data_IF_421644774747
#
_entry.id   IF_421644774747
#
_cell.length_a   1.000
_cell.length_b   1.000
_cell.length_c   1.000
_cell.angle_alpha   90.00
_cell.angle_beta   90.00
_cell.angle_gamma   90.00
#
_symmetry.space_group_name_H-M   'P 1'
#
loop_
_entity.id
_entity.type
_entity.pdbx_description
1 polymer ?
#
# COMPACT_ATOMS: atom_id res chain seq x y z
N UNK A 1 -5.52 -2.46 -0.57
CA UNK A 1 -4.97 -2.21 -1.82
C UNK A 1 -3.92 -3.55 -2.25
N UNK A 2 -3.25 -3.63 -3.76
CA UNK A 2 -2.78 -4.52 -4.36
C UNK A 2 -1.13 -3.66 -5.07
N UNK A 3 -0.19 -4.75 -5.39
CA UNK A 3 0.94 -4.96 -5.84
C UNK A 3 1.44 -5.85 -5.97
N UNK A 4 2.84 -5.78 -6.94
CA UNK A 4 3.35 -6.76 -7.30
C UNK A 4 5.13 -6.89 -6.47
N UNK A 5 5.59 -7.67 -5.90
CA UNK A 5 6.57 -7.70 -5.27
C UNK A 5 7.78 -8.41 -6.56
N UNK A 6 8.69 -7.75 -6.76
CA UNK A 6 9.63 -8.71 -7.67
C UNK A 6 10.42 -9.60 -6.80
N UNK A 7 10.95 -9.58 -5.34
CA UNK A 7 11.78 -10.06 -4.58
C UNK A 7 10.92 -10.44 -3.17
N UNK A 8 12.01 -10.52 -1.99
CA UNK A 8 10.79 -10.64 -0.73
C UNK A 8 11.01 -9.31 -0.44
N UNK A 9 9.95 -9.03 -0.05
CA UNK A 9 9.79 -7.20 -0.09
C UNK A 9 9.05 -7.27 1.37
N UNK A 10 10.04 -6.36 2.14
CA UNK A 10 9.02 -5.54 3.57
C UNK A 10 7.88 -4.04 2.91
N UNK A 11 7.13 -4.61 3.58
CA UNK A 11 6.23 -3.41 2.96
C UNK A 11 5.55 -2.70 4.32
N UNK A 12 5.88 -1.59 4.70
CA UNK A 12 5.76 -1.05 6.01
C UNK A 12 4.30 -0.11 5.11
N UNK A 13 3.44 0.67 5.80
CA UNK A 13 1.70 1.51 5.66
C UNK A 13 2.36 2.55 6.73
N UNK A 14 2.17 3.74 6.29
CA UNK A 14 2.73 4.38 7.33
C UNK A 14 1.23 5.54 6.98
N UNK A 15 0.99 5.93 8.12
CA UNK A 15 -0.36 6.98 8.23
C UNK A 15 -0.05 8.61 8.95
N UNK A 16 0.16 9.77 8.59
CA UNK A 16 0.43 10.29 9.27
C UNK A 16 1.98 10.47 10.09
N UNK A 17 2.31 9.66 9.26
CA UNK A 17 4.16 9.88 9.80
C UNK A 17 4.53 8.34 10.94
N UNK A 18 2.70 7.64 11.31
CA UNK A 18 3.05 6.43 12.06
C UNK A 18 2.83 5.19 11.71
N UNK A 19 3.48 4.13 11.40
CA UNK A 19 3.26 3.03 10.84
C UNK A 19 2.64 2.72 11.38
N UNK A 20 1.10 2.07 10.92
CA UNK A 20 0.14 1.39 11.30
C UNK A 20 0.47 -0.29 10.83
N UNK A 21 1.01 -0.28 9.56
CA UNK A 21 1.16 -1.90 9.41
C UNK A 21 2.34 -2.08 9.48
N UNK A 22 2.71 -3.29 8.80
CA UNK A 22 4.07 -4.01 8.56
C UNK A 22 4.27 -5.46 8.53
N UNK A 23 4.52 -5.67 7.15
CA UNK A 23 4.70 -7.12 6.86
C UNK A 23 5.57 -7.57 5.64
N UNK A 24 5.92 -8.55 6.07
CA UNK A 24 7.45 -9.10 4.86
C UNK A 24 6.38 -10.26 4.15
N UNK A 25 6.34 -9.82 2.52
CA UNK A 25 5.91 -10.70 1.27
C UNK A 25 6.97 -11.32 0.81
N UNK A 26 6.78 -12.55 0.26
CA UNK A 26 7.51 -13.23 -1.17
C UNK A 26 7.27 -12.50 -2.07
N UNK A 27 8.15 -12.83 -2.84
CA UNK A 27 8.38 -12.29 -4.51
C UNK A 27 6.59 -12.58 -5.31
N UNK A 28 6.01 -11.88 -5.68
CA UNK A 28 5.04 -11.85 -6.34
C UNK A 28 3.47 -11.07 -6.20
N UNK A 29 2.79 -11.35 -6.38
CA UNK A 29 1.08 -10.73 -6.57
C UNK A 29 1.10 -10.24 -4.98
N UNK A 30 0.79 -9.91 -4.11
CA UNK A 30 0.10 -9.20 -3.06
C UNK A 30 -1.02 -8.41 -2.83
N UNK A 31 -1.91 -8.56 -1.49
CA UNK A 31 -2.82 -7.95 -1.23
C UNK A 31 -2.88 -7.77 -0.25
N UNK A 32 -3.52 -6.51 0.15
CA UNK A 32 -3.48 -6.79 1.76
C UNK A 32 -5.17 -5.76 2.14
N UNK A 33 -6.33 -6.46 1.72
CA UNK A 33 -7.84 -5.66 2.19
C UNK A 33 -8.02 -4.92 3.72
N UNK A 34 -7.49 -5.85 4.58
CA UNK A 34 -7.63 -5.41 5.73
C UNK A 34 -6.14 -4.78 6.72
N UNK A 35 -6.11 -3.79 6.30
CA UNK A 35 -5.45 -2.49 6.46
C UNK A 35 -6.32 -2.21 7.75
N UNK A 36 -6.24 -2.23 9.19
CA UNK A 36 -6.83 -1.63 9.75
C UNK A 36 -6.41 0.10 9.88
N UNK A 37 -6.96 0.27 9.22
CA UNK A 37 -7.47 2.18 9.21
C UNK A 37 -7.28 2.72 10.16
N UNK A 38 -6.61 3.63 11.04
CA UNK A 38 -6.92 4.14 12.12
C UNK A 38 -7.81 5.04 12.12
N UNK A 39 -9.36 4.68 11.68
CA UNK A 39 -10.38 5.54 11.31
C UNK A 39 -10.19 6.52 10.47
N UNK A 40 -9.39 7.22 10.62
CA UNK A 40 -8.82 8.50 9.76
C UNK A 40 -8.66 8.62 8.10
N UNK A 41 -9.74 9.06 7.70
CA UNK A 41 -9.53 8.91 5.79
C UNK A 41 -8.03 9.92 5.31
N UNK A 42 -6.67 9.63 6.08
CA UNK A 42 -5.93 10.02 5.44
C UNK A 42 -4.99 9.41 4.58
N UNK A 43 -4.26 10.18 3.62
CA UNK A 43 -3.48 9.42 2.56
C UNK A 43 -2.26 8.10 3.21
N UNK A 44 -2.53 6.93 2.83
CA UNK A 44 -1.33 5.69 3.59
C UNK A 44 -0.32 6.11 2.33
N UNK A 45 0.90 6.42 3.14
CA UNK A 45 2.44 6.08 2.75
C UNK A 45 2.87 4.74 2.52
N UNK A 46 2.98 3.84 1.48
CA UNK A 46 3.47 2.64 1.60
C UNK A 46 4.62 2.66 0.93
N UNK A 47 5.31 1.78 1.95
CA UNK A 47 6.62 1.21 1.26
C UNK A 47 7.04 -0.06 0.89
N UNK A 48 7.71 -0.26 -0.11
CA UNK A 48 7.76 -1.21 -0.01
C UNK A 48 9.43 -1.87 -0.42
N UNK A 49 10.36 -2.18 0.68
CA UNK A 49 11.25 -2.36 0.80
C UNK A 49 12.01 -3.78 -0.05
N UNK A 50 12.51 -3.81 -1.06
CA UNK A 50 12.78 -4.90 -1.95
C UNK A 50 14.13 -5.80 -1.18
N UNK A 51 14.03 -6.98 -1.90
CA UNK A 51 15.82 -7.83 -1.09
C UNK A 51 16.61 -7.13 -1.68
N UNK A 52 16.73 -6.84 -2.74
CA UNK A 52 17.97 -5.80 -3.48
C UNK A 52 18.45 -4.94 -3.00
N UNK A 53 17.47 -4.43 -2.19
CA UNK A 53 17.52 -2.98 -1.65
C UNK A 53 16.51 -1.84 -2.47
N UNK A 54 15.67 -1.61 -3.22
CA UNK A 54 15.35 -1.42 -4.06
C UNK A 54 13.96 -0.71 -3.30
N UNK A 55 13.76 0.37 -2.65
CA UNK A 55 12.66 1.18 -2.24
C UNK A 55 11.32 2.00 -3.28
N UNK A 56 10.06 0.94 -3.10
CA UNK A 56 9.20 1.88 -4.09
C UNK A 56 8.28 2.38 -2.85
N UNK A 57 8.33 3.87 -2.74
CA UNK A 57 7.45 4.29 -2.37
C UNK A 57 6.03 4.63 -2.79
N UNK A 58 5.16 4.38 -2.60
CA UNK A 58 3.83 5.29 -3.10
C UNK A 58 2.17 5.82 -2.25
N UNK A 59 2.02 6.11 -2.53
CA UNK A 59 0.66 7.27 -1.65
C UNK A 59 -0.55 6.34 -2.40
N UNK A 60 -1.36 5.94 -1.32
CA UNK A 60 -2.51 5.12 -1.63
C UNK A 60 -3.68 6.32 -1.01
N UNK A 61 -4.42 7.33 -2.30
CA UNK A 61 -5.51 7.70 -1.19
C UNK A 61 -6.53 7.33 -1.18
N UNK A 62 -6.84 7.43 0.15
CA UNK A 62 -8.22 7.01 0.79
C UNK A 62 -9.36 6.84 0.03
N UNK A 63 -9.37 8.23 -0.43
CA UNK A 63 -10.74 8.47 -2.04
C UNK A 63 -9.98 7.66 -3.49
N UNK A 64 -10.69 6.56 -3.42
CA UNK A 64 -9.99 5.54 -4.70
C UNK A 64 -11.60 5.13 -4.91
N UNK A 65 -12.57 5.87 -5.18
CA UNK A 65 -13.57 5.67 -6.12
C UNK A 65 -13.17 6.51 -7.40
N UNK A 66 -12.43 5.80 -8.41
CA UNK A 66 -13.16 6.78 -9.52
C UNK A 66 -14.58 6.57 -10.17
N UNK A 67 -15.21 7.58 -9.70
CA UNK A 67 -16.48 8.27 -10.11
C UNK A 67 -15.86 8.64 -11.61
N UNK A 68 -15.95 8.01 -12.77
CA UNK A 68 -16.19 8.60 -13.93
C UNK A 68 -16.14 7.52 -15.01
N UNK A 69 -17.85 6.60 -15.33
CA UNK A 69 -18.26 6.68 -16.92
C UNK A 69 -19.48 5.80 -16.30
N UNK A 70 -20.90 6.60 -16.26
CA UNK A 70 -21.54 6.20 -17.02
C UNK A 70 -22.00 7.71 -17.94
N UNK A 71 -21.90 7.63 -19.07
CA UNK A 71 -22.81 8.03 -20.41
C UNK A 71 -23.65 7.13 -20.99
N UNK A 72 -25.09 7.18 -20.17
CA UNK A 72 -26.22 6.75 -20.99
C UNK A 72 -27.31 7.77 -20.99
#
# INVERSE_FOLDING_TARGET
MRGVAQSNALVTVEQNGFIVYQKEVPPGPFVFEDLQLAGGGADLDVSVKEADGTVSRFIVPYSSVPIWCSPA
#
